data_IF_743128237810
#
_entry.id   IF_743128237810
#
_cell.length_a   1.000
_cell.length_b   1.000
_cell.length_c   1.000
_cell.angle_alpha   90.00
_cell.angle_beta   90.00
_cell.angle_gamma   90.00
#
_symmetry.space_group_name_H-M   'P 1'
#
loop_
_entity.id
_entity.type
_entity.pdbx_description
1 polymer ?
#
# COMPACT_ATOMS: atom_id res chain seq x y z
N UNK A 1 4.10 -8.69 -40.89
CA UNK A 1 5.43 -8.82 -39.96
C UNK A 1 5.10 -7.11 -39.87
N UNK A 2 5.17 -6.73 -37.96
CA UNK A 2 4.99 -5.55 -37.33
C UNK A 2 3.62 -5.30 -36.63
N UNK A 3 3.60 -5.75 -35.66
CA UNK A 3 2.12 -5.85 -34.65
C UNK A 3 2.86 -6.06 -33.49
N UNK A 4 3.94 -6.53 -33.09
CA UNK A 4 4.49 -6.44 -31.68
C UNK A 4 4.99 -5.33 -30.98
N UNK A 5 5.44 -4.17 -31.86
CA UNK A 5 6.12 -3.17 -31.09
C UNK A 5 4.83 -1.91 -30.53
N UNK A 6 4.00 -1.57 -31.25
CA UNK A 6 3.27 -1.31 -30.96
C UNK A 6 2.14 -1.07 -29.29
N UNK A 7 2.29 -2.59 -28.98
CA UNK A 7 1.71 -3.26 -28.17
C UNK A 7 2.15 -2.27 -26.86
N UNK A 8 3.74 -2.48 -26.85
CA UNK A 8 4.51 -2.46 -25.51
C UNK A 8 4.29 -1.01 -25.40
N UNK A 9 4.36 -0.06 -26.08
CA UNK A 9 4.84 1.65 -26.25
C UNK A 9 3.27 2.13 -25.69
N UNK A 10 2.52 1.79 -26.66
CA UNK A 10 0.67 1.88 -26.11
C UNK A 10 0.08 1.50 -24.59
N UNK A 11 0.70 0.12 -24.25
CA UNK A 11 0.50 -0.21 -22.89
C UNK A 11 1.54 1.27 -21.94
N UNK A 12 2.36 1.26 -22.22
CA UNK A 12 2.86 2.20 -21.30
C UNK A 12 2.62 3.73 -21.57
N UNK A 13 1.97 4.10 -22.33
CA UNK A 13 1.57 5.26 -22.18
C UNK A 13 0.05 5.08 -21.61
N UNK A 14 -0.53 4.02 -21.78
CA UNK A 14 -1.97 4.07 -21.06
C UNK A 14 -1.63 4.00 -19.68
N UNK A 15 -0.47 3.00 -18.96
CA UNK A 15 -0.02 3.17 -17.87
C UNK A 15 0.14 4.98 -17.28
N UNK A 16 0.96 5.36 -17.99
CA UNK A 16 1.04 6.66 -17.90
C UNK A 16 -0.03 7.76 -17.67
N UNK A 17 -1.21 7.01 -18.31
CA UNK A 17 -2.51 8.19 -18.44
C UNK A 17 -3.08 7.58 -17.35
N UNK A 18 -3.09 6.91 -16.70
CA UNK A 18 -4.03 5.76 -15.27
C UNK A 18 -3.35 6.43 -14.50
N UNK A 19 -2.26 6.48 -14.28
CA UNK A 19 -1.13 6.67 -12.86
C UNK A 19 -1.29 8.61 -13.19
N UNK A 20 -2.09 8.73 -12.10
CA UNK A 20 -1.51 10.19 -11.72
C UNK A 20 -0.58 11.08 -10.49
N UNK A 21 -0.58 11.87 -10.17
CA UNK A 21 0.55 12.16 -9.42
C UNK A 21 0.73 11.10 -8.22
N UNK A 22 2.25 10.52 -8.16
CA UNK A 22 3.04 9.79 -6.93
C UNK A 22 3.15 10.82 -5.77
N UNK A 23 2.37 9.94 -4.69
CA UNK A 23 2.95 10.56 -3.10
C UNK A 23 3.98 10.40 -3.28
N UNK A 24 4.77 11.41 -2.45
CA UNK A 24 6.16 11.60 -2.23
C UNK A 24 6.97 10.35 -1.73
N UNK A 25 6.22 9.38 -1.44
CA UNK A 25 6.74 7.71 -0.83
C UNK A 25 6.71 7.00 -2.64
N UNK A 26 6.41 7.21 -3.95
CA UNK A 26 6.37 7.36 -5.17
C UNK A 26 5.08 5.76 -5.53
N UNK A 27 4.10 6.18 -4.70
CA UNK A 27 2.51 5.58 -5.07
C UNK A 27 2.38 6.03 -6.25
N UNK A 28 2.03 5.45 -7.02
CA UNK A 28 1.22 6.47 -8.25
C UNK A 28 -0.53 6.58 -7.38
N UNK A 29 -0.85 7.80 -7.39
CA UNK A 29 -2.68 8.13 -7.40
C UNK A 29 -3.19 7.13 -9.19
N UNK A 30 -4.35 6.84 -8.33
CA UNK A 30 -5.04 6.54 -9.84
C UNK A 30 -6.25 7.88 -10.44
N UNK A 31 -6.00 7.94 -11.41
CA UNK A 31 -6.91 9.07 -12.79
C UNK A 31 -8.45 8.72 -12.53
N UNK A 32 -9.01 9.39 -11.76
CA UNK A 32 -10.63 9.37 -12.25
C UNK A 32 -11.12 9.86 -13.47
N UNK A 33 -11.82 8.69 -13.75
CA UNK A 33 -12.17 8.93 -15.68
C UNK A 33 -13.63 9.24 -15.53
N UNK A 34 -14.22 10.23 -15.54
CA UNK A 34 -15.10 11.22 -16.04
C UNK A 34 -16.18 10.84 -17.23
N UNK A 35 -15.23 10.83 -18.78
CA UNK A 35 -15.76 10.46 -19.70
C UNK A 35 -15.13 9.17 -20.40
N UNK A 36 -15.20 8.29 -20.61
CA UNK A 36 -14.75 7.26 -21.29
C UNK A 36 -14.44 6.71 -22.89
N UNK A 37 -15.60 8.15 -23.02
CA UNK A 37 -15.02 8.08 -24.67
C UNK A 37 -13.90 9.65 -24.69
N UNK A 38 -13.67 9.91 -23.82
CA UNK A 38 -12.48 11.66 -23.74
C UNK A 38 -11.50 10.53 -23.62
N UNK A 39 -11.26 9.32 -22.30
CA UNK A 39 -10.10 9.07 -22.49
C UNK A 39 -9.82 7.72 -23.35
N UNK A 40 -10.73 7.06 -23.82
CA UNK A 40 -10.29 6.08 -24.86
C UNK A 40 -9.30 6.99 -25.85
N UNK A 41 -9.97 8.40 -26.27
CA UNK A 41 -9.67 8.97 -27.34
C UNK A 41 -8.36 9.49 -26.92
N UNK A 42 -8.10 9.66 -25.63
CA UNK A 42 -6.33 10.58 -25.43
C UNK A 42 -5.80 9.38 -24.80
N UNK A 43 -6.35 7.96 -24.91
CA UNK A 43 -5.21 6.77 -25.05
C UNK A 43 -5.06 6.65 -26.51
N UNK A 44 -5.39 7.10 -27.81
CA UNK A 44 -5.89 6.31 -28.78
C UNK A 44 -6.10 4.88 -29.18
N UNK A 45 -6.92 4.16 -28.29
CA UNK A 45 -7.15 2.86 -27.63
C UNK A 45 -8.92 2.76 -28.32
N UNK A 46 -8.66 2.19 -29.89
CA UNK A 46 -10.22 1.64 -30.42
C UNK A 46 -10.81 0.43 -30.04
N UNK A 47 -10.10 -0.26 -28.99
CA UNK A 47 -10.60 -1.46 -28.24
C UNK A 47 -10.82 -1.14 -26.68
N UNK A 48 -11.67 -1.54 -26.10
CA UNK A 48 -11.94 -1.28 -24.79
C UNK A 48 -11.22 -2.47 -23.90
N UNK A 49 -11.33 -3.50 -24.63
CA UNK A 49 -10.42 -5.09 -23.75
C UNK A 49 -9.24 -4.46 -23.19
N UNK A 50 -8.62 -3.85 -24.04
CA UNK A 50 -6.96 -3.72 -23.39
C UNK A 50 -6.72 -2.63 -22.14
N UNK A 51 -7.59 -1.85 -22.33
CA UNK A 51 -7.84 -0.92 -21.34
C UNK A 51 -8.55 -1.77 -20.15
N UNK A 52 -9.36 -1.96 -20.19
CA UNK A 52 -9.95 -3.17 -18.82
C UNK A 52 -8.87 -3.92 -18.48
N UNK A 53 -7.97 -4.39 -19.24
CA UNK A 53 -6.97 -5.54 -18.62
C UNK A 53 -6.14 -4.83 -18.12
N UNK A 54 -5.56 -3.53 -18.34
CA UNK A 54 -4.57 -2.90 -17.80
C UNK A 54 -5.15 -2.12 -16.15
N UNK A 55 -6.35 -1.46 -16.59
CA UNK A 55 -6.52 -1.23 -15.19
C UNK A 55 -7.16 -2.66 -13.69
N UNK A 56 -7.47 -3.48 -14.63
CA UNK A 56 -7.65 -5.08 -13.53
C UNK A 56 -6.42 -5.29 -13.15
N UNK A 57 -4.69 -5.19 -14.21
CA UNK A 57 -3.26 -5.38 -13.72
C UNK A 57 -3.12 -4.22 -12.74
N UNK A 58 -3.49 -2.85 -12.97
CA UNK A 58 -3.46 -1.89 -11.46
C UNK A 58 -4.18 -1.58 -10.09
N UNK A 59 -5.03 -2.68 -10.39
CA UNK A 59 -5.98 -2.87 -9.19
C UNK A 59 -5.47 -3.81 -8.65
N UNK A 60 -4.66 -4.47 -9.25
CA UNK A 60 -4.06 -6.07 -8.29
C UNK A 60 -2.90 -5.45 -7.97
N UNK A 61 -1.87 -4.35 -8.50
CA UNK A 61 -0.97 -4.22 -7.41
C UNK A 61 -1.08 -3.25 -6.81
N UNK A 62 -2.32 -2.22 -6.65
CA UNK A 62 -2.97 -1.51 -5.53
C UNK A 62 -2.94 -2.52 -4.40
N UNK A 63 -3.74 -3.88 -4.78
CA UNK A 63 -4.01 -4.63 -3.41
C UNK A 63 -3.37 -5.12 -2.51
N UNK A 64 -1.87 -5.68 -3.78
CA UNK A 64 -0.67 -6.40 -3.81
C UNK A 64 0.36 -5.59 -2.40
N UNK A 65 0.30 -4.29 -2.92
CA UNK A 65 0.82 -3.08 -2.05
C UNK A 65 0.14 -2.77 -0.78
N UNK A 66 -1.46 -2.83 -0.72
CA UNK A 66 -2.57 -2.60 0.50
C UNK A 66 -2.06 -3.99 1.20
N UNK A 67 -1.85 -5.19 0.76
CA UNK A 67 -1.45 -6.69 1.45
C UNK A 67 -0.38 -6.43 2.44
N UNK A 68 0.73 -5.95 1.77
CA UNK A 68 2.38 -5.62 2.14
C UNK A 68 2.34 -4.34 3.32
N UNK A 69 1.79 -3.53 3.07
CA UNK A 69 2.01 -2.17 4.01
C UNK A 69 0.59 -2.57 5.22
N UNK A 70 -0.25 -3.06 5.09
CA UNK A 70 -1.10 -4.05 6.06
C UNK A 70 -0.40 -4.72 7.07
N UNK A 71 0.39 -5.80 6.63
CA UNK A 71 1.20 -6.72 7.57
C UNK A 71 2.54 -6.11 8.26
N UNK A 72 3.01 -4.80 7.23
CA UNK A 72 3.79 -4.04 8.05
C UNK A 72 3.55 -3.33 9.00
N UNK A 73 2.11 -2.69 8.98
CA UNK A 73 1.64 -1.58 10.16
C UNK A 73 1.68 -2.73 11.25
N UNK A 74 0.77 -4.08 10.83
CA UNK A 74 0.74 -5.19 12.02
C UNK A 74 1.86 -5.11 12.99
N UNK A 75 3.08 -5.42 11.99
CA UNK A 75 4.66 -5.97 12.42
C UNK A 75 5.41 -4.25 13.66
N UNK A 76 4.68 -3.00 13.12
CA UNK A 76 4.99 -2.19 13.58
C UNK A 76 4.44 -1.77 15.11
N UNK A 77 2.72 -2.06 14.37
CA UNK A 77 1.85 -1.58 15.80
C UNK A 77 2.06 -3.08 17.22
N UNK A 78 2.73 -4.27 16.94
CA UNK A 78 3.55 -4.96 17.85
C UNK A 78 4.87 -4.73 18.28
N UNK A 79 5.59 -3.75 17.20
CA UNK A 79 6.96 -3.65 17.75
C UNK A 79 7.07 -2.86 18.98
N UNK A 80 6.38 -1.36 18.71
CA UNK A 80 5.81 -0.06 19.34
C UNK A 80 5.94 -0.59 20.91
N UNK A 81 4.47 -1.04 21.38
CA UNK A 81 4.16 -1.56 22.57
C UNK A 81 5.54 -2.49 23.37
N UNK A 82 6.20 -3.10 22.73
CA UNK A 82 7.29 -3.89 22.76
C UNK A 82 8.71 -3.12 23.59
N UNK A 83 9.12 -2.24 22.57
CA UNK A 83 10.46 -1.44 22.57
C UNK A 83 10.11 -0.39 23.92
N UNK A 84 8.83 -0.16 23.91
CA UNK A 84 8.96 0.63 25.34
C UNK A 84 8.33 0.19 25.95
N UNK A 85 8.08 -1.35 26.28
CA UNK A 85 8.09 -1.91 27.62
C UNK A 85 9.88 -2.08 27.96
N UNK A 86 10.67 -2.17 27.21
CA UNK A 86 12.18 -2.32 27.45
C UNK A 86 12.79 -1.07 27.82
N UNK A 87 12.05 0.04 27.09
CA UNK A 87 12.43 1.22 27.69
C UNK A 87 12.03 1.76 29.07
N UNK A 88 10.60 1.30 29.28
CA UNK A 88 10.36 1.33 30.82
C UNK A 88 11.11 0.65 31.82
N UNK A 89 11.48 -0.53 31.41
CA UNK A 89 12.34 -1.44 31.96
C UNK A 89 13.97 -0.95 32.32
N UNK A 90 14.39 -0.28 30.89
CA UNK A 90 16.02 0.34 31.46
C UNK A 90 15.74 1.73 32.41
N UNK A 91 14.79 2.37 32.21
CA UNK A 91 14.19 3.84 32.99
C UNK A 91 14.02 2.88 34.89
N UNK A 92 13.54 1.91 34.84
CA UNK A 92 13.36 1.54 36.37
C UNK A 92 14.37 0.64 36.75
N UNK A 93 15.35 0.26 36.08
CA UNK A 93 16.74 0.37 36.07
C UNK A 93 17.62 0.94 36.74
N UNK A 94 17.88 1.98 35.90
CA UNK A 94 18.41 3.39 36.01
C UNK A 94 17.68 3.57 37.49
N UNK A 95 16.61 4.03 37.80
CA UNK A 95 15.83 4.25 38.97
C UNK A 95 16.21 3.45 40.20
N UNK A 96 16.41 2.44 40.75
CA UNK A 96 16.89 1.39 41.15
C UNK A 96 18.29 0.90 41.18
N UNK A 97 19.05 1.68 40.52
CA UNK A 97 20.75 2.11 40.92
C UNK A 97 21.08 3.12 41.45
N UNK A 98 20.10 4.50 40.79
CA UNK A 98 20.59 5.46 41.83
C UNK A 98 19.66 5.22 43.24
N UNK A 99 19.23 4.40 43.43
CA UNK A 99 19.05 4.31 45.28
C UNK A 99 19.55 3.13 45.92
N UNK A 100 20.63 2.45 45.28
CA UNK A 100 21.77 1.83 45.41
C UNK A 100 21.29 0.50 46.12
N UNK A 101 20.24 0.20 45.64
CA UNK A 101 19.11 -1.17 45.90
C UNK A 101 20.18 -2.12 45.10
N UNK A 102 20.39 -3.29 45.63
CA UNK A 102 20.77 -4.77 45.54
C UNK A 102 19.76 -4.93 44.07
N UNK A 103 19.61 -5.11 43.36
CA UNK A 103 18.87 -5.81 41.93
C UNK A 103 19.17 -6.90 42.45
N UNK A 104 17.86 -8.02 42.44
CA UNK A 104 18.63 -9.20 42.41
C UNK A 104 17.19 -10.08 41.13
N UNK A 105 17.93 -10.39 39.79
CA UNK A 105 17.03 -10.67 38.99
C UNK A 105 17.29 -11.88 38.49
N UNK A 106 16.57 -12.75 38.27
CA UNK A 106 16.66 -14.17 37.63
C UNK A 106 16.31 -14.28 36.22
N UNK A 107 17.20 -14.72 35.57
CA UNK A 107 17.57 -14.72 34.02
C UNK A 107 16.87 -16.05 33.71
N UNK A 108 16.14 -16.30 32.59
CA UNK A 108 15.65 -17.12 32.01
C UNK A 108 16.57 -17.82 31.47
N UNK A 109 17.14 -19.76 31.16
CA UNK A 109 18.05 -19.95 30.42
C UNK A 109 17.36 -20.81 29.56
N UNK A 110 16.42 -21.51 30.20
CA UNK A 110 15.34 -22.75 29.39
C UNK A 110 13.89 -22.40 29.79
N UNK A 111 13.31 -23.28 29.86
CA UNK A 111 11.81 -23.50 29.96
C UNK A 111 12.24 -24.05 31.41
N UNK A 112 11.61 -23.59 32.52
CA UNK A 112 11.76 -23.72 34.12
C UNK A 112 13.30 -23.48 34.45
N UNK A 113 14.41 -23.19 33.55
CA UNK A 113 15.56 -22.76 34.14
C UNK A 113 16.32 -21.53 34.32
N UNK A 114 15.79 -21.40 35.14
CA UNK A 114 16.78 -19.77 36.08
C UNK A 114 17.80 -19.66 36.45
N UNK A 115 18.72 -18.74 36.09
CA UNK A 115 19.84 -17.99 36.57
C UNK A 115 20.29 -16.95 37.58
N UNK A 116 20.72 -17.10 38.16
CA UNK A 116 21.16 -15.51 38.59
C UNK A 116 22.11 -14.69 38.48
N UNK A 117 22.17 -13.68 36.78
CA UNK A 117 23.12 -13.08 36.50
C UNK A 117 22.90 -11.42 36.79
N UNK A 118 24.05 -10.71 36.97
CA UNK A 118 23.94 -9.25 36.09
C UNK A 118 25.13 -9.52 35.29
N UNK A 119 23.93 -8.34 34.11
CA UNK A 119 24.03 -8.17 32.79
C UNK A 119 24.51 -6.42 32.30
N UNK A 120 25.49 -6.52 32.21
CA UNK A 120 25.52 -5.27 31.27
C UNK A 120 26.43 -4.91 30.39
N UNK A 121 26.79 -4.62 29.26
CA UNK A 121 27.75 -4.90 28.36
C UNK A 121 27.38 -3.27 27.38
N UNK A 122 26.57 -2.43 27.76
CA UNK A 122 26.07 -1.40 27.21
C UNK A 122 25.57 -0.51 28.32
N UNK A 123 26.34 1.33 28.41
CA UNK A 123 26.08 2.49 29.64
C UNK A 123 24.44 2.12 29.16
N UNK A 124 23.87 2.54 30.72
CA UNK A 124 22.56 2.83 30.53
C UNK A 124 22.29 4.12 30.09
N UNK A 125 22.77 5.33 29.75
CA UNK A 125 22.07 6.81 29.35
C UNK A 125 22.26 6.02 28.39
N UNK A 126 23.28 5.23 27.31
CA UNK A 126 23.14 4.76 25.61
C UNK A 126 22.09 4.09 25.48
N UNK A 127 21.66 2.98 26.46
CA UNK A 127 20.68 2.28 26.27
C UNK A 127 18.93 2.97 25.87
N UNK A 128 19.02 3.73 26.79
CA UNK A 128 18.03 5.05 26.41
C UNK A 128 17.80 5.46 25.48
N UNK A 129 18.76 6.04 24.80
CA UNK A 129 18.84 7.03 23.91
C UNK A 129 18.70 6.54 22.91
N UNK A 130 19.44 4.94 22.48
CA UNK A 130 18.95 4.23 21.71
C UNK A 130 17.65 3.74 21.36
N UNK A 131 16.78 3.27 22.98
CA UNK A 131 14.95 3.00 22.89
C UNK A 131 14.42 4.14 22.32
N UNK A 132 15.05 5.63 23.14
CA UNK A 132 13.84 6.20 23.02
C UNK A 132 13.50 7.09 21.66
N UNK A 133 15.46 6.87 20.53
CA UNK A 133 15.09 7.00 19.17
C UNK A 133 14.84 6.19 18.34
N UNK A 134 14.60 4.55 18.54
CA UNK A 134 14.14 3.64 17.73
C UNK A 134 12.19 3.93 18.02
N UNK A 135 11.84 4.11 19.32
CA UNK A 135 10.33 4.45 19.51
C UNK A 135 10.15 5.67 18.42
N UNK A 136 10.86 6.44 18.73
CA UNK A 136 10.83 7.64 17.66
C UNK A 136 10.07 7.04 16.47
N UNK A 137 11.10 6.51 15.64
CA UNK A 137 11.61 5.89 14.47
C UNK A 137 9.98 5.42 14.03
N UNK A 138 10.23 4.31 14.91
CA UNK A 138 8.76 3.48 14.80
C UNK A 138 7.44 3.60 14.57
N UNK A 139 7.05 4.61 15.45
CA UNK A 139 6.28 5.54 15.84
C UNK A 139 5.74 6.47 14.27
N UNK A 140 6.70 6.98 13.91
CA UNK A 140 7.19 7.60 12.77
C UNK A 140 6.68 6.70 11.56
N UNK A 141 7.63 5.30 11.29
CA UNK A 141 6.86 4.59 10.18
C UNK A 141 5.68 4.38 10.46
N UNK A 142 5.38 4.11 11.73
CA UNK A 142 3.62 3.81 11.62
C UNK A 142 2.84 4.47 10.97
N UNK A 143 2.98 5.64 11.28
CA UNK A 143 1.99 6.65 10.97
C UNK A 143 2.26 7.21 9.42
N UNK A 144 3.37 6.67 8.99
CA UNK A 144 3.60 7.25 7.46
C UNK A 144 3.06 6.04 6.41
N UNK A 145 3.06 4.57 7.60
CA UNK A 145 2.28 3.26 6.49
C UNK A 145 0.46 4.08 7.00
N UNK A 146 0.33 4.19 7.98
CA UNK A 146 -1.39 4.39 7.94
C UNK A 146 -1.65 5.78 6.99
N UNK A 147 -0.60 6.84 6.83
CA UNK A 147 -1.32 7.74 5.64
C UNK A 147 -0.88 6.66 3.88
N UNK A 148 0.33 6.02 3.79
CA UNK A 148 -0.07 5.71 2.51
C UNK A 148 -1.44 4.38 2.65
N UNK A 149 -1.39 3.82 3.84
CA UNK A 149 -2.50 3.17 3.71
C UNK A 149 -4.10 3.43 3.02
N UNK A 150 -3.90 5.13 3.69
CA UNK A 150 -5.34 5.84 2.95
C UNK A 150 -5.03 5.95 1.96
N UNK A 151 -3.94 6.52 0.98
CA UNK A 151 -3.80 6.67 -0.22
C UNK A 151 -3.97 5.55 -0.86
N UNK A 152 -3.79 4.60 -0.78
CA UNK A 152 -3.93 3.10 -1.62
C UNK A 152 -5.37 2.96 -1.56
N UNK A 153 -6.08 2.90 -0.39
CA UNK A 153 -7.81 2.74 -0.48
C UNK A 153 -8.32 3.80 -1.05
N UNK A 154 -8.07 4.78 -1.43
CA UNK A 154 -8.66 5.70 -2.34
C UNK A 154 -8.36 5.57 -3.95
N UNK A 155 -7.28 5.06 -4.34
CA UNK A 155 -6.86 4.59 -5.28
C UNK A 155 -7.02 3.59 -5.88
N UNK A 156 -7.96 2.51 -4.87
CA UNK A 156 -8.51 1.31 -5.32
C UNK A 156 -9.69 1.39 -5.32
N UNK A 157 -10.33 2.51 -4.74
CA UNK A 157 -11.67 2.98 -5.13
C UNK A 157 -12.14 3.51 -6.45
N UNK A 158 -11.64 4.43 -6.39
CA UNK A 158 -10.89 5.41 -7.95
C UNK A 158 -10.59 3.95 -8.93
N UNK A 159 -10.07 3.13 -8.92
CA UNK A 159 -10.27 2.26 -10.17
C UNK A 159 -11.04 1.37 -10.13
N UNK A 160 -11.95 0.74 -9.25
CA UNK A 160 -12.90 0.10 -8.96
C UNK A 160 -14.03 0.84 -9.53
N UNK A 161 -14.02 2.33 -9.33
CA UNK A 161 -14.86 2.93 -9.99
C UNK A 161 -14.92 3.07 -11.31
N UNK A 162 -13.83 3.40 -11.79
CA UNK A 162 -13.44 3.34 -13.00
C UNK A 162 -13.48 2.03 -14.12
N UNK A 163 -12.92 0.86 -13.49
CA UNK A 163 -13.47 -0.43 -14.20
C UNK A 163 -15.30 -0.44 -14.32
N UNK A 164 -15.87 0.01 -13.44
CA UNK A 164 -17.36 -0.36 -13.10
C UNK A 164 -17.70 0.72 -14.77
N UNK A 165 -17.49 1.94 -14.44
CA UNK A 165 -17.70 2.79 -15.35
C UNK A 165 -17.35 2.15 -17.05
N UNK A 166 -16.36 1.69 -17.09
CA UNK A 166 -15.67 1.40 -18.89
C UNK A 166 -16.83 0.08 -18.74
N UNK A 167 -17.05 -0.74 -18.22
CA UNK A 167 -17.76 -1.46 -18.27
C UNK A 167 -19.28 -1.36 -18.15
N UNK A 168 -19.45 -0.57 -17.79
CA UNK A 168 -21.31 0.04 -18.37
C UNK A 168 -20.74 0.86 -19.33
N UNK A 169 -19.98 1.22 -19.64
CA UNK A 169 -20.46 1.99 -21.13
C UNK A 169 -19.88 0.81 -22.34
N UNK A 170 -19.22 -0.49 -22.06
CA UNK A 170 -19.07 -1.13 -23.04
C UNK A 170 -20.12 -1.72 -23.32
N UNK A 171 -20.89 -2.34 -22.16
CA UNK A 171 -22.72 -2.92 -22.29
C UNK A 171 -23.67 -2.04 -23.19
N UNK A 172 -23.61 -0.48 -22.63
CA UNK A 172 -24.70 0.35 -23.04
C UNK A 172 -24.14 0.65 -24.63
N UNK A 173 -22.71 0.51 -25.41
CA UNK A 173 -22.38 0.27 -26.95
C UNK A 173 -23.07 -0.92 -27.42
N UNK A 174 -22.69 -1.95 -27.03
CA UNK A 174 -23.24 -3.16 -27.42
C UNK A 174 -24.51 -3.39 -27.48
N UNK A 175 -25.50 -3.02 -26.33
CA UNK A 175 -26.93 -2.63 -26.63
C UNK A 175 -27.09 -1.92 -27.88
N UNK A 176 -26.78 -0.54 -28.12
CA UNK A 176 -27.08 0.29 -28.81
C UNK A 176 -26.34 -0.01 -30.36
N UNK A 177 -25.59 -0.86 -30.16
CA UNK A 177 -24.94 -1.81 -31.95
C UNK A 177 -26.21 -2.64 -32.02
N UNK A 178 -26.95 -3.59 -31.02
CA UNK A 178 -28.00 -4.19 -31.73
C UNK A 178 -29.51 -3.49 -31.71
N UNK A 179 -29.76 -2.57 -31.30
CA UNK A 179 -30.91 -1.65 -31.33
C UNK A 179 -30.91 -1.00 -32.38
N UNK A 180 -29.41 -0.57 -33.33
CA UNK A 180 -29.13 -0.07 -34.62
C UNK A 180 -29.79 -0.97 -35.40
N UNK A 181 -29.08 -2.20 -35.85
CA UNK A 181 -28.85 -3.01 -36.86
C UNK A 181 -29.79 -3.18 -37.70
N UNK A 182 -31.01 -3.97 -36.94
CA UNK A 182 -32.68 -3.74 -37.08
C UNK A 182 -33.56 -2.32 -37.99
N UNK A 183 -32.87 -1.37 -37.38
CA UNK A 183 -33.69 0.03 -37.93
C UNK A 183 -32.79 -0.21 -39.36
N UNK A 184 -31.17 0.19 -39.20
CA UNK A 184 -30.42 -0.05 -40.41
C UNK A 184 -31.31 -1.17 -41.63
N UNK A 185 -31.33 -3.00 -41.29
CA UNK A 185 -32.25 -3.28 -41.94
C UNK A 185 -33.66 -3.00 -42.84
N UNK A 186 -34.38 -2.21 -42.01
CA UNK A 186 -35.42 -1.88 -42.55
C UNK A 186 -35.35 -0.51 -43.06
N UNK A 187 -34.62 0.59 -43.23
CA UNK A 187 -34.27 1.18 -44.29
C UNK A 187 -33.52 1.66 -45.27
N UNK A 188 -32.74 -0.25 -45.64
CA UNK A 188 -32.27 -0.02 -46.50
C UNK A 188 -33.36 -1.43 -47.56
N UNK A 189 -34.37 -1.35 -46.88
CA UNK A 189 -35.41 -2.57 -47.97
C UNK A 189 -36.56 -1.49 -48.52
#
# INVERSE_FOLDING_TARGET
>A
MSTGIESSEALTRLNATIMGERNPRGIPSAVFVDSVDSFMAACSVKNIEPLMGALQQMYSKYKFMETSLQKNRETFKRKVPDTQKDLDMVRHLIAKRNQNEMLNTKFNLADNVYAKAVMVEYPYEEAQELLEKNVALATEKLAQIEEDLSFLRDSIITTEVNIARIFNHDVRRRRQEKDDKPIAELEAK
#
